data_IF_041502475177
#
_entry.id   IF_041502475177
#
_cell.length_a   1.000
_cell.length_b   1.000
_cell.length_c   1.000
_cell.angle_alpha   90.00
_cell.angle_beta   90.00
_cell.angle_gamma   90.00
#
_symmetry.space_group_name_H-M   'P 1'
#
loop_
_entity.id
_entity.type
_entity.pdbx_description
1 polymer ?
#
# COMPACT_ATOMS: atom_id res chain seq x y z
N UNK A 1 -19.98 24.20 9.02
CA UNK A 1 -19.59 23.90 8.41
C UNK A 1 -19.76 23.31 7.79
N UNK A 2 -19.28 22.86 7.47
CA UNK A 2 -19.98 23.40 6.69
C UNK A 2 -20.13 22.18 6.27
N UNK A 3 -20.63 22.42 6.37
CA UNK A 3 -21.08 22.17 5.54
C UNK A 3 -20.66 22.24 4.45
N UNK A 4 -21.12 22.18 4.05
CA UNK A 4 -20.17 22.00 3.48
C UNK A 4 -20.36 20.26 2.52
N UNK A 5 -20.25 20.14 1.46
CA UNK A 5 -20.03 18.99 0.73
C UNK A 5 -18.82 18.50 0.70
N UNK A 6 -19.16 17.18 1.38
CA UNK A 6 -17.62 16.66 1.38
C UNK A 6 -17.19 15.81 0.38
N UNK A 7 -15.96 16.57 -0.55
CA UNK A 7 -15.83 15.34 -1.80
C UNK A 7 -15.35 13.84 -1.52
N UNK A 8 -15.86 13.14 -2.96
CA UNK A 8 -15.53 11.66 -2.78
C UNK A 8 -13.82 11.37 -2.19
N UNK A 9 -13.08 12.57 -2.43
CA UNK A 9 -11.79 12.29 -1.84
C UNK A 9 -11.46 12.44 -0.76
N UNK A 10 -11.84 14.04 0.06
CA UNK A 10 -12.08 13.91 1.28
C UNK A 10 -12.24 12.59 1.79
N UNK A 11 -13.18 12.28 1.49
CA UNK A 11 -13.76 10.95 2.50
C UNK A 11 -12.93 9.84 2.02
N UNK A 12 -12.14 9.66 1.11
CA UNK A 12 -11.23 8.74 1.08
C UNK A 12 -10.09 8.91 1.99
N UNK A 13 -9.82 10.41 1.52
CA UNK A 13 -8.45 9.91 2.33
C UNK A 13 -8.70 10.63 4.35
N UNK A 14 -10.22 10.46 4.52
CA UNK A 14 -10.02 10.27 6.26
C UNK A 14 -9.86 8.58 6.19
N UNK A 15 -10.55 7.41 5.45
CA UNK A 15 -10.84 6.47 5.34
C UNK A 15 -9.45 5.73 5.52
N UNK A 16 -8.67 6.62 4.69
CA UNK A 16 -7.46 5.63 4.26
C UNK A 16 -6.57 6.14 5.32
N UNK A 17 -6.79 7.22 6.01
CA UNK A 17 -5.62 7.20 7.35
C UNK A 17 -6.38 6.51 8.37
N UNK A 18 -7.59 6.31 8.89
CA UNK A 18 -7.93 5.58 10.06
C UNK A 18 -8.64 3.99 9.57
N UNK A 19 -8.82 4.03 8.07
CA UNK A 19 -9.13 2.65 7.95
C UNK A 19 -10.76 2.18 8.78
N UNK A 20 -11.54 3.36 8.80
CA UNK A 20 -12.98 2.47 9.76
C UNK A 20 -13.67 2.09 8.59
N UNK A 21 -13.69 2.00 7.35
CA UNK A 21 -14.41 1.51 6.83
C UNK A 21 -13.79 0.37 5.48
N UNK A 22 -14.08 -0.79 5.13
CA UNK A 22 -13.79 -1.31 4.11
C UNK A 22 -14.70 -1.61 2.73
N UNK A 23 -14.23 -1.23 1.56
CA UNK A 23 -15.17 -1.07 0.29
C UNK A 23 -14.67 -2.43 -0.55
N UNK A 24 -16.03 -2.59 -1.14
CA UNK A 24 -15.03 -3.50 -2.12
C UNK A 24 -14.56 -3.35 -3.46
N UNK A 25 -13.76 -3.78 -3.51
CA UNK A 25 -12.38 -3.56 -4.54
C UNK A 25 -12.88 -4.00 -6.35
N UNK A 26 -12.98 -3.18 -7.26
CA UNK A 26 -12.83 -3.41 -8.23
C UNK A 26 -11.61 -4.62 -8.92
N UNK A 27 -12.15 -5.54 -9.95
CA UNK A 27 -11.50 -6.22 -10.66
C UNK A 27 -9.97 -5.62 -11.21
N UNK A 28 -9.84 -4.24 -11.39
CA UNK A 28 -8.70 -3.65 -11.64
C UNK A 28 -7.85 -3.03 -10.34
N UNK A 29 -8.61 -3.11 -9.50
CA UNK A 29 -8.19 -2.58 -7.82
C UNK A 29 -7.38 -4.05 -7.51
N UNK A 30 -7.84 -4.88 -7.65
CA UNK A 30 -7.08 -6.21 -7.44
C UNK A 30 -5.99 -6.69 -7.94
N UNK A 31 -6.28 -6.73 -8.91
CA UNK A 31 -4.83 -6.92 -10.25
C UNK A 31 -3.53 -5.83 -9.90
N UNK A 32 -4.05 -4.27 -9.72
CA UNK A 32 -3.22 -3.98 -9.05
C UNK A 32 -2.66 -4.10 -7.88
N UNK A 33 -3.35 -4.18 -6.92
CA UNK A 33 -2.85 -5.02 -6.00
C UNK A 33 -1.89 -6.21 -5.54
N UNK A 34 -2.46 -6.91 -6.35
CA UNK A 34 -1.78 -8.61 -7.00
C UNK A 34 -0.30 -7.75 -7.45
N UNK A 35 -0.36 -7.35 -8.36
CA UNK A 35 1.06 -6.85 -8.88
C UNK A 35 1.85 -6.50 -7.91
N UNK A 36 1.86 -5.64 -7.15
CA UNK A 36 2.10 -4.59 -6.39
C UNK A 36 2.46 -5.30 -5.39
N UNK A 37 2.31 -6.70 -4.86
CA UNK A 37 2.51 -7.28 -3.39
C UNK A 37 3.63 -8.38 -4.50
N UNK A 38 2.86 -8.94 -5.57
CA UNK A 38 4.47 -9.62 -6.48
C UNK A 38 5.52 -9.01 -6.68
N UNK A 39 5.46 -7.58 -7.17
CA UNK A 39 6.66 -6.91 -7.16
C UNK A 39 7.54 -7.23 -5.94
N UNK A 40 6.57 -6.77 -4.47
CA UNK A 40 7.31 -6.37 -3.31
C UNK A 40 8.16 -7.77 -3.07
N UNK A 41 7.16 -9.03 -3.33
CA UNK A 41 7.67 -10.42 -3.04
C UNK A 41 9.21 -10.42 -3.86
N UNK A 42 8.86 -10.78 -4.90
CA UNK A 42 9.88 -10.39 -5.61
C UNK A 42 11.86 -10.12 -5.11
N UNK A 43 11.16 -8.47 -5.33
CA UNK A 43 12.20 -7.21 -4.76
C UNK A 43 13.13 -8.23 -3.20
N UNK A 44 11.56 -8.35 -2.56
CA UNK A 44 12.30 -8.81 -1.12
C UNK A 44 13.25 -10.46 -1.42
N UNK A 45 12.83 -11.15 -2.45
CA UNK A 45 13.65 -12.35 -2.49
C UNK A 45 15.29 -11.95 -2.62
N UNK A 46 15.39 -11.11 -3.72
CA UNK A 46 16.22 -10.63 -4.70
C UNK A 46 17.43 -10.18 -3.35
N UNK A 47 17.05 -9.04 -2.32
CA UNK A 47 17.62 -8.50 -1.18
C UNK A 47 18.19 -9.66 -0.16
N UNK A 48 17.10 -10.43 -0.27
CA UNK A 48 17.64 -11.71 1.13
C UNK A 48 18.89 -12.59 0.65
N UNK A 49 18.73 -12.77 -1.44
CA UNK A 49 20.35 -13.18 -1.72
C UNK A 49 21.29 -12.71 -1.57
N UNK A 50 21.12 -11.43 -1.38
CA UNK A 50 22.25 -10.49 -1.54
C UNK A 50 23.15 -10.58 -0.22
N UNK A 51 22.66 -10.99 0.97
CA UNK A 51 23.42 -11.74 2.08
C UNK A 51 22.85 -10.65 3.69
N UNK A 52 23.06 -10.37 4.17
CA UNK A 52 22.53 -9.68 5.41
C UNK A 52 23.74 -8.64 6.03
N UNK A 53 22.77 -7.39 6.40
CA UNK A 53 24.09 -6.21 7.01
C UNK A 53 22.88 -5.30 6.98
N UNK A 54 23.19 -3.97 7.66
CA UNK A 54 22.35 -3.40 8.08
C UNK A 54 21.51 -2.31 6.91
N UNK A 55 22.53 -2.13 5.92
CA UNK A 55 21.98 -1.69 4.53
C UNK A 55 20.90 -2.02 3.97
N UNK A 56 20.97 -4.00 4.56
CA UNK A 56 19.97 -4.80 3.70
C UNK A 56 18.33 -5.07 4.66
N UNK A 57 18.88 -4.83 5.82
CA UNK A 57 17.84 -4.74 7.01
C UNK A 57 16.99 -3.49 6.53
N UNK A 58 17.31 -2.31 6.36
CA UNK A 58 17.02 -0.88 6.04
C UNK A 58 16.15 -1.83 4.83
N UNK A 59 16.55 -1.75 3.54
CA UNK A 59 16.46 -1.76 2.45
C UNK A 59 14.96 -2.90 2.57
N UNK A 60 14.68 -3.95 3.06
CA UNK A 60 13.76 -4.84 3.49
C UNK A 60 12.60 -3.88 4.24
N UNK A 61 12.81 -3.04 5.32
CA UNK A 61 12.09 -2.40 5.75
C UNK A 61 10.95 -1.54 5.07
N UNK A 62 11.91 -0.71 3.99
CA UNK A 62 11.58 0.14 2.63
C UNK A 62 11.01 -0.59 1.71
N UNK A 63 11.17 -1.86 1.53
CA UNK A 63 10.64 -2.74 0.70
C UNK A 63 9.08 -2.47 1.04
N UNK A 64 8.99 -3.49 2.65
CA UNK A 64 7.82 -3.11 3.16
C UNK A 64 6.89 -2.01 3.13
N UNK A 65 7.86 -1.47 3.30
CA UNK A 65 6.84 0.54 3.51
C UNK A 65 5.98 0.24 2.63
N UNK A 66 6.92 0.37 1.33
CA UNK A 66 6.40 0.79 -0.08
C UNK A 66 5.06 -0.02 -0.50
N UNK A 67 5.14 -1.08 -0.44
CA UNK A 67 4.26 -2.17 -0.53
C UNK A 67 2.68 -2.07 0.04
N UNK A 68 2.97 -2.18 1.55
CA UNK A 68 2.15 -1.48 2.09
C UNK A 68 1.49 0.41 1.83
N UNK A 69 2.00 0.90 1.91
CA UNK A 69 1.65 2.30 1.52
C UNK A 69 1.15 2.34 -0.08
N UNK A 70 1.36 1.85 -0.99
CA UNK A 70 0.61 1.29 -2.08
C UNK A 70 -0.78 0.50 -2.32
N UNK A 71 -0.32 -0.37 -1.35
CA UNK A 71 -1.71 -1.19 -1.46
C UNK A 71 -3.02 -0.68 -0.85
N UNK A 72 -2.17 0.37 0.32
CA UNK A 72 -2.97 1.44 1.11
C UNK A 72 -4.03 2.49 0.46
N UNK A 73 -2.79 2.92 -0.77
CA UNK A 73 -3.69 3.38 -1.88
C UNK A 73 -5.02 2.92 -2.87
N UNK A 74 -4.31 1.90 -3.00
CA UNK A 74 -5.23 1.25 -4.51
C UNK A 74 -6.53 0.87 -3.22
N UNK A 75 -6.33 0.34 -2.10
CA UNK A 75 -7.56 0.24 -0.99
C UNK A 75 -8.38 0.81 -0.56
N UNK A 76 -8.37 2.35 -0.84
CA UNK A 76 -8.84 3.68 -0.06
C UNK A 76 -10.07 3.67 -0.53
#
# INVERSE_FOLDING_TARGET
MTDKVDSTSDQRTVNNTMRHQYRVLSDKEKEQMAAIKSCGEELLNIINECGASRELSIAKTKTEEAVMWAVKHVTA
#
